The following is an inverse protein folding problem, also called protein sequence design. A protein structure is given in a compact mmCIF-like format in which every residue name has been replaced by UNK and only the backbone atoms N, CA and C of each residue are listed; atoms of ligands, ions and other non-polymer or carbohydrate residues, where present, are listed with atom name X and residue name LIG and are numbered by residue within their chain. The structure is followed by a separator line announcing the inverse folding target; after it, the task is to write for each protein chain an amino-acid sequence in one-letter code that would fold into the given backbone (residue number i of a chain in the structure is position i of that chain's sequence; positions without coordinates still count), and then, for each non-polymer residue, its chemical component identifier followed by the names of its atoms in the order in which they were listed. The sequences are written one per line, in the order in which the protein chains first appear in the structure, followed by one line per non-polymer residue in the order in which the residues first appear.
data_IF_879280775253
#
_entry.id   IF_879280775253
#
_cell.length_a   1.000
_cell.length_b   1.000
_cell.length_c   1.000
_cell.angle_alpha   90.00
_cell.angle_beta   90.00
_cell.angle_gamma   90.00
#
_symmetry.space_group_name_H-M   'P 1'
#
loop_
_entity.id
_entity.type
_entity.pdbx_description
1 polymer ?
#
# COMPACT_ATOMS: atom_id res chain seq x y z
N UNK A 1 -18.05 -10.73 4.02
CA UNK A 1 -17.44 -9.52 4.86
C UNK A 1 -17.21 -8.36 3.48
N UNK A 2 -17.87 -7.07 3.90
CA UNK A 2 -17.66 -6.15 2.96
C UNK A 2 -16.26 -5.56 3.33
N UNK A 3 -15.76 -5.77 1.46
CA UNK A 3 -14.21 -5.43 1.19
C UNK A 3 -13.85 -4.15 1.40
N UNK A 4 -14.64 -3.05 1.70
CA UNK A 4 -14.23 -1.51 2.41
C UNK A 4 -13.71 -1.09 1.00
N UNK A 5 -13.86 -1.34 -0.47
CA UNK A 5 -13.30 -1.32 -1.49
C UNK A 5 -13.05 -0.19 -1.94
N UNK A 6 -13.48 1.10 -1.00
CA UNK A 6 -12.58 2.58 -1.43
C UNK A 6 -11.46 2.94 -0.56
N UNK A 7 -11.19 2.09 0.64
CA UNK A 7 -10.58 1.88 1.50
C UNK A 7 -9.35 1.19 0.66
N UNK A 8 -9.28 0.11 -0.17
CA UNK A 8 -8.48 -0.61 -0.43
C UNK A 8 -8.21 0.14 -1.72
N UNK A 9 -8.75 0.91 -2.48
CA UNK A 9 -8.47 2.01 -3.81
C UNK A 9 -7.79 3.07 -3.08
N UNK A 10 -7.72 3.44 -2.26
CA UNK A 10 -7.01 4.60 -1.22
C UNK A 10 -5.88 4.28 -0.83
N UNK A 11 -5.56 2.85 -0.11
CA UNK A 11 -4.28 2.83 0.28
C UNK A 11 -3.16 2.21 -1.12
N UNK A 12 -4.05 1.56 -1.90
CA UNK A 12 -3.18 1.30 -3.41
C UNK A 12 -2.73 2.58 -3.66
N UNK A 13 -3.66 3.43 -4.16
CA UNK A 13 -2.93 4.51 -4.98
C UNK A 13 -2.15 6.06 -3.54
N UNK A 14 -2.49 5.75 -2.35
CA UNK A 14 -1.68 6.08 -1.78
C UNK A 14 0.10 5.34 -1.84
N UNK A 15 -0.36 4.10 -1.82
CA UNK A 15 1.05 3.54 -2.29
C UNK A 15 2.03 3.34 -3.32
N UNK A 16 1.36 4.50 -4.37
CA UNK A 16 1.88 4.96 -5.71
C UNK A 16 1.78 3.95 -6.54
N UNK A 17 1.10 2.61 -6.54
CA UNK A 17 0.38 1.27 -7.54
C UNK A 17 -0.51 1.84 -8.18
N UNK A 18 0.13 1.72 -9.73
CA UNK A 18 -1.69 1.21 -10.02
C UNK A 18 -2.71 0.18 -9.95
N UNK A 19 -3.61 0.40 -10.35
CA UNK A 19 -4.46 -1.08 -10.66
C UNK A 19 -3.76 -2.46 -10.96
N UNK A 20 -3.59 -2.41 -12.26
CA UNK A 20 -3.06 -3.38 -13.14
C UNK A 20 -1.55 -3.80 -12.14
N UNK A 21 -0.84 -3.29 -11.61
CA UNK A 21 0.77 -3.48 -11.16
C UNK A 21 -0.02 -4.21 -9.82
N UNK A 22 -0.78 -3.62 -9.06
CA UNK A 22 -1.33 -4.24 -7.94
C UNK A 22 -2.19 -5.47 -8.42
N UNK A 23 -3.00 -5.95 -8.78
CA UNK A 23 -3.54 -6.49 -9.17
C UNK A 23 -3.02 -8.13 -9.47
N UNK A 24 -1.57 -7.75 -10.70
CA UNK A 24 -0.93 -8.60 -10.53
C UNK A 24 0.11 -9.08 -9.37
N UNK A 25 0.46 -8.40 -8.64
CA UNK A 25 1.37 -8.98 -7.55
C UNK A 25 0.23 -9.63 -6.28
N UNK A 26 -0.95 -9.91 -6.53
CA UNK A 26 -1.74 -10.14 -5.49
C UNK A 26 -2.18 -11.33 -6.70
N UNK A 27 -2.00 -11.53 -7.71
CA UNK A 27 -2.43 -12.86 -8.74
C UNK A 27 -4.03 -12.96 -8.98
N UNK A 28 -4.53 -11.49 -9.00
CA UNK A 28 -5.81 -11.41 -9.48
C UNK A 28 -6.13 -10.50 -11.15
N UNK A 29 -7.15 -10.83 -11.73
CA UNK A 29 -7.21 -9.57 -12.89
C UNK A 29 -7.55 -8.04 -12.26
N UNK A 30 -6.90 -6.99 -12.68
CA UNK A 30 -7.16 -5.78 -12.87
C UNK A 30 -8.45 -5.48 -12.74
N UNK A 31 -9.43 -6.23 -13.52
CA UNK A 31 -10.95 -5.83 -13.70
C UNK A 31 -11.22 -6.27 -12.62
N UNK A 32 -11.37 -8.17 -11.93
CA UNK A 32 -11.41 -7.92 -10.81
C UNK A 32 -11.26 -6.96 -9.70
N UNK A 33 -10.08 -6.68 -9.59
CA UNK A 33 -10.04 -5.37 -8.25
C UNK A 33 -10.37 -4.59 -8.80
N UNK A 34 -10.85 -3.95 -10.14
CA UNK A 34 -11.66 -2.88 -10.17
C UNK A 34 -13.07 -3.13 -9.24
N UNK A 35 -13.62 -4.40 -9.90
CA UNK A 35 -15.04 -4.73 -9.18
C UNK A 35 -14.84 -4.89 -7.83
N UNK A 36 -13.84 -5.19 -6.91
CA UNK A 36 -13.79 -4.90 -5.12
C UNK A 36 -13.69 -3.50 -4.69
N UNK A 37 -12.71 -2.96 -5.70
CA UNK A 37 -12.64 -1.47 -4.95
C UNK A 37 -13.76 -0.16 -5.08
N UNK A 38 -14.98 -0.93 -5.98
CA UNK A 38 -16.29 -0.62 -6.00
C UNK A 38 -16.97 -0.88 -5.50
N UNK A 39 -16.70 -1.97 -5.05
CA UNK A 39 -17.48 -2.95 -4.21
C UNK A 39 -18.77 -3.94 -4.51
N UNK A 40 -18.06 -3.98 -5.87
CA UNK A 40 -19.08 -4.68 -7.13
C UNK A 40 -18.59 -6.28 -7.15
N UNK A 41 -17.82 -6.15 -6.53
CA UNK A 41 -17.31 -7.92 -5.88
C UNK A 41 -17.37 -8.18 -4.39
N UNK A 42 -17.49 -9.44 -4.28
CA UNK A 42 -17.23 -9.83 -3.26
C UNK A 42 -15.92 -10.83 -3.04
N UNK A 43 -14.67 -10.26 -2.71
CA UNK A 43 -13.64 -11.21 -2.42
C UNK A 43 -13.48 -12.65 -1.74
N UNK A 44 -12.72 -13.71 -1.87
CA UNK A 44 -12.46 -14.49 -1.10
C UNK A 44 -12.18 -14.17 -0.18
N UNK A 45 -11.86 -14.72 1.18
CA UNK A 45 -11.00 -14.64 2.20
C UNK A 45 -9.48 -14.61 2.09
N UNK A 46 -9.07 -15.43 1.00
CA UNK A 46 -8.24 -15.38 0.13
C UNK A 46 -7.55 -14.34 -0.25
N UNK A 47 -8.39 -13.97 -1.42
CA UNK A 47 -8.11 -12.14 -1.74
C UNK A 47 -7.98 -11.35 -0.84
N UNK A 48 -9.09 -11.33 0.09
CA UNK A 48 -8.80 -10.09 0.81
C UNK A 48 -7.20 -9.84 1.79
N UNK A 49 -6.77 -11.05 2.14
CA UNK A 49 -5.55 -11.40 2.79
C UNK A 49 -4.98 -11.56 2.08
N UNK A 50 -4.47 -11.49 0.91
CA UNK A 50 -3.20 -10.97 -0.42
C UNK A 50 -3.46 -9.48 -0.25
N UNK A 51 -4.51 -8.95 -0.77
CA UNK A 51 -4.90 -7.13 -0.31
C UNK A 51 -4.12 -6.86 0.78
N UNK A 52 -4.45 -7.18 2.03
CA UNK A 52 -4.04 -7.13 3.18
C UNK A 52 -2.36 -6.83 3.16
N UNK A 53 -2.26 -8.00 2.92
CA UNK A 53 -0.54 -8.54 3.38
C UNK A 53 0.26 -7.64 2.24
N UNK A 54 -0.20 -7.15 0.85
CA UNK A 54 0.34 -5.98 0.00
C UNK A 54 1.08 -4.64 0.34
N UNK A 55 -0.59 -4.05 1.02
CA UNK A 55 -0.66 -3.54 1.25
C UNK A 55 0.27 -2.53 2.44
N UNK A 56 0.29 -3.85 3.81
CA UNK A 56 1.04 -3.84 5.07
C UNK A 56 2.25 -3.84 4.13
N UNK A 57 3.04 -4.25 3.16
CA UNK A 57 4.68 -4.37 2.88
C UNK A 57 4.54 -3.07 2.28
N UNK A 58 3.88 -2.50 1.46
CA UNK A 58 4.09 -1.24 0.83
C UNK A 58 3.97 0.11 2.28
N UNK A 59 3.59 0.07 2.85
CA UNK A 59 3.57 0.82 4.33
C UNK A 59 4.71 1.03 4.98
N UNK A 60 5.21 -0.26 5.16
CA UNK A 60 6.57 -0.50 6.18
C UNK A 60 8.07 -0.18 5.22
N UNK A 61 7.38 -0.26 3.92
CA UNK A 61 8.70 0.01 2.58
C UNK A 61 8.68 1.73 2.65
N UNK A 62 7.65 2.40 2.85
CA UNK A 62 7.78 3.77 2.66
C UNK A 62 8.20 4.30 4.53
N UNK A 63 7.62 3.67 5.90
CA UNK A 63 7.95 3.74 6.48
C UNK A 63 9.67 3.69 6.43
N UNK A 64 10.22 2.76 6.52
CA UNK A 64 12.00 2.87 6.28
C UNK A 64 12.61 3.72 5.74
N UNK A 65 12.16 3.56 4.65
CA UNK A 65 12.69 4.83 3.55
C UNK A 65 12.02 6.38 4.30
N UNK A 66 11.24 6.79 5.21
CA UNK A 66 11.15 7.58 5.59
C UNK A 66 12.34 7.73 6.65
N UNK A 67 12.75 7.29 7.52
CA UNK A 67 13.55 6.62 8.41
C UNK A 67 14.93 6.80 7.86
N UNK A 68 15.03 6.65 6.85
CA UNK A 68 16.59 6.95 6.20
C UNK A 68 16.95 8.54 5.90
N UNK A 69 15.67 8.95 4.88
CA UNK A 69 15.84 10.45 4.91
C UNK A 69 15.50 11.35 6.12
N UNK A 70 15.38 11.18 7.06
CA UNK A 70 14.85 12.08 8.09
C UNK A 70 16.28 12.18 9.30
N UNK A 71 17.69 11.43 8.67
CA UNK A 71 18.48 10.86 9.66
C UNK A 71 19.46 12.35 9.04
N UNK A 72 19.84 12.87 7.94
CA UNK A 72 20.66 13.98 7.40
C UNK A 72 20.34 15.35 8.36
N UNK A 73 19.37 15.41 9.24
CA UNK A 73 19.45 17.03 10.01
C UNK A 73 20.30 16.75 11.58
N UNK A 74 21.00 15.77 11.55
CA UNK A 74 21.60 15.99 13.19
C UNK A 74 23.21 15.98 12.60
N UNK A 75 23.80 16.59 11.62
CA UNK A 75 25.25 16.91 11.32
C UNK A 75 25.98 18.10 11.90
N UNK A 76 25.32 19.00 11.47
CA UNK A 76 25.96 20.84 11.71
C UNK A 76 25.74 21.57 12.91
N UNK A 77 25.60 21.05 13.94
CA UNK A 77 25.32 21.88 14.66
C UNK A 77 26.93 21.36 16.04
N UNK A 78 28.20 21.41 15.15
CA UNK A 78 29.31 21.65 16.61
C UNK A 78 29.36 23.12 17.10
N UNK A 79 28.74 23.52 17.93
CA UNK A 79 29.32 24.92 18.68
C UNK A 79 30.95 24.85 19.17
N UNK A 80 31.44 25.30 18.66
CA UNK A 80 33.21 25.22 19.09
C UNK A 80 33.31 26.88 20.24
N UNK A 81 33.33 26.45 21.18
CA UNK A 81 33.67 27.54 22.34
C UNK A 81 35.19 27.50 21.96
#
# INVERSE_FOLDING_TARGET
MKARGQSIRRNREESGRGLTEFANRIGISPSYLSRIERDQANPSPGVMRRIAQELRKEQRAREAIAEITDTERQGDEQPSE
#
